data_IF_264201343715
#
_entry.id   IF_264201343715
#
_cell.length_a   1.000
_cell.length_b   1.000
_cell.length_c   1.000
_cell.angle_alpha   90.00
_cell.angle_beta   90.00
_cell.angle_gamma   90.00
#
_symmetry.space_group_name_H-M   'P 1'
#
loop_
_entity.id
_entity.type
_entity.pdbx_description
1 polymer ?
#
# COMPACT_ATOMS: atom_id res chain seq x y z
N UNK A 1 10.70 -21.73 -4.83
CA UNK A 1 11.05 -21.76 -3.24
C UNK A 1 11.10 -20.64 -2.71
N UNK A 2 10.52 -20.63 -1.87
CA UNK A 2 10.37 -19.34 -0.57
C UNK A 2 12.05 -19.75 -0.08
N UNK A 3 12.80 -18.73 0.23
CA UNK A 3 14.40 -18.72 0.60
C UNK A 3 13.85 -18.57 2.07
N UNK A 4 14.98 -19.72 3.03
CA UNK A 4 14.96 -19.58 4.13
C UNK A 4 15.21 -18.78 5.19
N UNK A 5 15.16 -17.50 4.41
CA UNK A 5 15.96 -15.92 4.72
C UNK A 5 14.53 -15.07 4.77
N UNK A 6 13.37 -15.50 4.11
CA UNK A 6 12.26 -14.63 3.93
C UNK A 6 11.86 -13.97 5.27
N UNK A 7 11.92 -12.84 5.59
CA UNK A 7 11.10 -11.91 6.54
C UNK A 7 10.18 -11.36 6.43
N UNK A 8 9.11 -11.25 7.38
CA UNK A 8 7.44 -10.82 6.96
C UNK A 8 8.07 -8.92 8.01
N UNK A 9 7.16 -8.37 7.69
CA UNK A 9 6.60 -7.06 7.85
C UNK A 9 5.12 -6.35 8.05
N UNK A 10 4.65 -6.73 9.00
CA UNK A 10 3.79 -5.95 8.93
C UNK A 10 3.60 -4.72 9.53
N UNK A 11 2.94 -3.81 8.98
CA UNK A 11 2.23 -2.27 9.21
C UNK A 11 1.18 -2.01 9.98
N UNK A 12 1.09 -1.68 11.21
CA UNK A 12 -0.32 -1.57 11.98
C UNK A 12 -0.21 0.53 12.30
N UNK A 13 -1.32 0.50 11.14
CA UNK A 13 -1.35 2.20 10.94
C UNK A 13 -3.06 2.47 11.58
N UNK A 14 -2.95 3.47 11.67
CA UNK A 14 -4.02 4.37 11.82
C UNK A 14 -4.65 4.46 13.35
N UNK A 15 -3.15 3.86 14.62
CA UNK A 15 -3.29 3.54 15.94
C UNK A 15 -3.33 4.97 16.58
N UNK A 16 -5.15 5.56 16.45
CA UNK A 16 -4.85 6.99 17.87
C UNK A 16 -5.23 6.63 19.05
N UNK A 17 -3.99 7.22 19.66
CA UNK A 17 -4.12 7.30 21.34
C UNK A 17 -3.35 9.10 21.52
N UNK A 18 -4.45 9.64 22.29
CA UNK A 18 -4.62 10.61 22.89
C UNK A 18 -4.64 11.99 21.73
N UNK A 19 -5.09 11.01 20.72
CA UNK A 19 -4.91 12.11 19.06
C UNK A 19 -3.71 12.04 18.58
N UNK A 20 -3.13 11.10 18.84
CA UNK A 20 -1.68 11.13 18.19
C UNK A 20 -1.71 9.76 17.33
N UNK A 21 -1.75 9.84 16.32
CA UNK A 21 -1.53 9.02 14.88
C UNK A 21 -0.50 8.21 15.08
N UNK A 22 -0.33 6.84 15.13
CA UNK A 22 1.19 6.25 15.15
C UNK A 22 0.86 5.39 14.43
N UNK A 23 1.97 4.45 13.56
CA UNK A 23 2.02 3.57 12.89
C UNK A 23 3.23 2.92 13.32
N UNK A 24 3.14 1.57 13.62
CA UNK A 24 4.22 0.17 14.44
C UNK A 24 4.53 -0.32 12.59
N UNK A 25 5.67 -0.84 13.03
CA UNK A 25 6.17 -1.90 12.27
C UNK A 25 6.58 -3.07 12.99
N UNK A 26 6.12 -4.54 12.98
CA UNK A 26 6.83 -4.93 13.37
C UNK A 26 7.58 -6.18 12.16
N UNK A 27 8.62 -6.53 12.55
CA UNK A 27 9.54 -7.29 11.53
C UNK A 27 9.35 -8.62 12.45
N UNK A 28 8.82 -10.07 11.20
CA UNK A 28 8.95 -11.35 11.88
C UNK A 28 9.95 -12.26 11.02
N UNK A 29 10.08 -13.49 11.44
CA UNK A 29 9.94 -14.65 10.52
C UNK A 29 9.49 -15.84 11.32
N UNK A 30 8.68 -16.81 10.36
CA UNK A 30 8.50 -18.04 10.71
C UNK A 30 9.48 -19.46 11.06
N UNK A 31 9.96 -19.31 12.21
CA UNK A 31 10.66 -20.50 12.54
C UNK A 31 10.18 -21.90 12.65
N UNK A 32 10.53 -23.41 11.76
CA UNK A 32 9.79 -24.10 11.98
C UNK A 32 9.84 -24.76 13.80
N UNK A 33 8.72 -25.45 14.40
CA UNK A 33 9.27 -25.78 15.97
C UNK A 33 10.16 -27.40 16.11
N UNK A 34 10.88 -27.21 17.45
CA UNK A 34 12.28 -28.46 17.04
C UNK A 34 11.58 -29.21 17.53
N UNK A 35 10.04 -29.97 18.29
CA UNK A 35 9.18 -30.64 18.52
C UNK A 35 8.62 -30.86 17.62
N UNK A 36 7.76 -30.55 16.13
CA UNK A 36 6.97 -30.14 15.71
C UNK A 36 7.13 -29.62 14.37
N UNK A 37 7.53 -30.10 13.37
CA UNK A 37 8.20 -29.61 12.17
C UNK A 37 7.03 -28.67 11.26
N UNK A 38 5.95 -29.51 11.13
CA UNK A 38 4.38 -29.00 10.37
C UNK A 38 4.13 -27.45 11.46
N UNK A 39 4.61 -27.28 12.77
CA UNK A 39 4.11 -26.22 13.08
C UNK A 39 5.08 -24.90 13.42
N UNK A 40 4.95 -23.68 13.54
CA UNK A 40 6.07 -22.95 12.87
C UNK A 40 5.56 -21.91 14.28
N UNK A 41 7.09 -21.15 14.57
CA UNK A 41 7.20 -20.06 15.60
C UNK A 41 6.80 -18.85 14.72
N UNK A 42 6.74 -17.74 15.86
CA UNK A 42 7.00 -16.15 15.30
C UNK A 42 8.32 -15.73 16.20
N UNK A 43 9.15 -15.77 15.35
CA UNK A 43 10.00 -14.73 15.94
C UNK A 43 10.23 -13.04 15.91
N UNK A 44 9.87 -12.43 16.54
CA UNK A 44 10.10 -10.84 16.03
C UNK A 44 11.74 -10.57 16.18
N UNK A 45 11.90 -9.49 15.10
CA UNK A 45 12.97 -9.55 14.63
C UNK A 45 13.00 -8.06 14.84
N UNK A 46 14.70 -7.41 15.00
CA UNK A 46 14.62 -5.93 15.51
C UNK A 46 14.60 -5.53 14.08
N UNK A 47 13.29 -4.06 14.06
CA UNK A 47 14.01 -3.56 12.54
C UNK A 47 13.99 -1.98 12.87
N UNK A 48 15.43 -1.91 12.02
CA UNK A 48 15.58 -0.56 11.84
C UNK A 48 15.57 0.47 10.56
N UNK A 49 15.24 1.46 10.59
CA UNK A 49 14.57 2.45 9.45
C UNK A 49 16.19 3.10 9.34
N UNK A 50 16.87 3.10 8.23
CA UNK A 50 18.23 3.42 8.03
C UNK A 50 17.92 4.97 6.83
N UNK A 51 18.44 6.14 7.79
CA UNK A 51 17.81 7.19 6.51
C UNK A 51 18.63 7.06 5.37
N UNK A 52 17.97 7.32 4.55
CA UNK A 52 18.32 7.42 3.33
C UNK A 52 19.12 9.08 3.22
N UNK A 53 19.89 9.19 2.08
CA UNK A 53 20.88 10.45 2.06
C UNK A 53 19.38 11.76 1.18
N UNK A 54 19.69 12.93 2.39
CA UNK A 54 18.88 13.75 2.46
C UNK A 54 18.23 14.45 1.18
N UNK A 55 16.87 14.16 1.51
CA UNK A 55 16.11 14.78 -0.13
C UNK A 55 15.90 14.31 -1.08
N UNK A 56 16.40 12.94 -1.22
CA UNK A 56 15.87 12.10 -2.84
C UNK A 56 15.29 10.81 -2.33
N UNK A 57 14.33 10.93 -2.40
CA UNK A 57 12.94 9.55 -3.36
C UNK A 57 14.03 8.63 -4.23
N UNK A 58 14.54 7.46 -4.42
CA UNK A 58 15.17 6.56 -5.16
C UNK A 58 13.77 6.19 -5.81
N UNK A 59 14.29 6.66 -7.56
CA UNK A 59 13.76 6.28 -8.61
C UNK A 59 12.87 4.88 -8.41
N UNK A 60 13.12 4.13 -8.08
CA UNK A 60 12.58 2.87 -7.45
C UNK A 60 11.07 3.04 -6.74
N UNK A 61 11.60 3.82 -5.65
CA UNK A 61 10.28 3.82 -4.60
C UNK A 61 9.59 4.98 -5.09
N UNK A 62 9.92 5.95 -6.10
CA UNK A 62 9.33 7.04 -6.96
C UNK A 62 7.80 5.95 -8.09
N UNK A 63 8.68 5.06 -8.77
CA UNK A 63 7.68 4.53 -9.77
C UNK A 63 7.14 2.96 -8.90
N UNK A 64 7.49 2.50 -7.62
CA UNK A 64 6.52 1.89 -7.24
C UNK A 64 5.04 2.75 -6.40
N UNK A 65 5.38 3.98 -6.21
CA UNK A 65 3.94 5.35 -5.78
C UNK A 65 3.67 5.16 -7.11
N UNK A 66 3.79 5.72 -8.09
CA UNK A 66 3.22 5.58 -9.45
C UNK A 66 2.38 4.18 -10.27
N UNK A 67 3.24 2.90 -10.09
CA UNK A 67 2.39 1.90 -9.84
C UNK A 67 1.29 1.40 -9.19
N UNK A 68 1.12 2.19 -7.72
CA UNK A 68 -0.31 1.43 -7.02
C UNK A 68 -1.24 2.56 -7.36
N UNK A 69 -1.08 3.45 -8.18
CA UNK A 69 -2.33 3.93 -8.27
C UNK A 69 -2.93 3.58 -10.13
N UNK A 70 -2.17 2.97 -10.71
CA UNK A 70 -2.41 1.77 -11.50
C UNK A 70 -2.98 0.53 -11.44
N UNK A 71 -2.43 -0.04 -10.12
CA UNK A 71 -3.07 -1.00 -9.95
C UNK A 71 -4.20 -1.23 -9.16
N UNK A 72 -4.82 0.06 -8.44
CA UNK A 72 -5.96 0.60 -8.31
C UNK A 72 -7.14 0.71 -8.86
N UNK A 73 -6.20 1.51 -10.44
CA UNK A 73 -7.61 1.91 -11.68
C UNK A 73 -7.76 0.69 -11.94
N UNK A 74 -6.53 -0.50 -12.26
CA UNK A 74 -6.99 -1.73 -13.07
C UNK A 74 -7.99 -2.70 -12.05
N UNK A 75 -7.78 -2.77 -10.56
CA UNK A 75 -8.69 -3.21 -10.01
C UNK A 75 -10.35 -2.51 -10.19
N UNK A 76 -10.15 -1.39 -9.93
CA UNK A 76 -11.60 -0.92 -9.95
C UNK A 76 -12.23 -1.05 -11.52
N UNK A 77 -11.82 -0.87 -12.89
CA UNK A 77 -11.64 -1.10 -14.07
C UNK A 77 -12.26 -2.97 -14.09
N UNK A 78 -11.41 -3.24 -13.38
CA UNK A 78 -11.66 -5.11 -13.64
C UNK A 78 -13.35 -5.21 -12.37
N UNK A 79 -13.56 -4.64 -11.48
CA UNK A 79 -14.54 -4.85 -10.80
C UNK A 79 -15.88 -4.08 -11.83
N UNK A 80 -16.07 -3.06 -12.09
CA UNK A 80 -17.04 -2.74 -13.25
C UNK A 80 -17.46 -3.26 -14.36
N UNK A 81 -16.18 -4.04 -15.27
CA UNK A 81 -16.48 -4.73 -16.08
C UNK A 81 -16.57 -6.33 -16.07
N UNK A 82 -16.77 -6.69 -14.60
CA UNK A 82 -17.05 -7.91 -14.03
C UNK A 82 -18.53 -7.63 -13.74
N UNK A 83 -19.10 -6.68 -12.71
CA UNK A 83 -20.39 -6.64 -12.75
C UNK A 83 -21.02 -6.26 -13.95
N UNK A 84 -20.76 -5.77 -14.94
CA UNK A 84 -21.81 -5.13 -16.37
C UNK A 84 -21.98 -6.42 -16.62
N UNK A 85 -21.36 -8.02 -16.62
CA UNK A 85 -21.43 -9.13 -17.25
C UNK A 85 -22.80 -10.19 -16.51
N UNK A 86 -23.59 -9.12 -15.56
CA UNK A 86 -24.18 -9.80 -14.28
C UNK A 86 -25.65 -8.98 -14.44
N UNK A 87 -25.66 -7.83 -14.94
CA UNK A 87 -26.61 -6.86 -14.81
C UNK A 87 -26.93 -6.92 -16.61
N UNK A 88 -28.80 -6.50 -16.61
CA UNK A 88 -29.11 -6.36 -18.29
C UNK A 88 -29.83 -4.99 -18.18
N UNK A 89 -30.23 -4.27 -16.59
CA UNK A 89 -31.32 -3.65 -16.47
C UNK A 89 -30.61 -2.25 -17.20
N UNK A 90 -30.89 -1.21 -17.29
CA UNK A 90 -30.09 -0.36 -17.86
C UNK A 90 -30.05 0.72 -16.87
N UNK A 91 -30.84 0.55 -16.02
CA UNK A 91 -30.46 1.53 -14.45
C UNK A 91 -29.87 1.34 -13.63
N UNK A 92 -29.26 0.09 -13.57
CA UNK A 92 -28.71 -0.59 -12.73
C UNK A 92 -27.30 -0.27 -13.60
N UNK A 93 -27.01 -0.63 -15.07
CA UNK A 93 -26.01 -0.46 -15.97
C UNK A 93 -25.29 1.21 -15.47
N UNK A 94 -26.55 2.09 -15.65
CA UNK A 94 -26.42 3.54 -15.25
C UNK A 94 -25.72 4.04 -14.18
N UNK A 95 -26.19 3.65 -12.80
CA UNK A 95 -25.87 3.50 -11.33
C UNK A 95 -24.36 3.01 -11.47
N UNK A 96 -24.32 1.79 -12.15
CA UNK A 96 -22.61 1.33 -12.15
C UNK A 96 -21.68 1.91 -12.36
N UNK A 97 -22.11 2.68 -13.69
CA UNK A 97 -21.03 3.53 -14.32
C UNK A 97 -21.14 4.91 -13.27
N UNK A 98 -22.03 5.81 -13.03
CA UNK A 98 -22.08 6.56 -11.94
C UNK A 98 -20.92 6.25 -10.86
N UNK A 99 -21.09 5.05 -10.37
CA UNK A 99 -20.29 4.66 -8.96
C UNK A 99 -18.98 4.24 -9.68
N UNK A 100 -18.89 3.96 -10.61
CA UNK A 100 -17.09 3.50 -10.93
C UNK A 100 -16.46 5.06 -11.68
N UNK A 101 -17.15 6.12 -11.89
CA UNK A 101 -16.76 7.36 -12.70
C UNK A 101 -16.46 8.11 -11.11
N UNK A 102 -17.07 7.93 -10.01
CA UNK A 102 -16.86 8.52 -8.67
C UNK A 102 -16.14 7.91 -7.98
N UNK A 103 -15.45 6.31 -7.86
CA UNK A 103 -14.62 5.62 -8.05
C UNK A 103 -13.22 6.24 -8.55
N UNK A 104 -13.06 6.38 -9.98
CA UNK A 104 -11.93 6.94 -10.58
C UNK A 104 -11.44 8.49 -9.67
N UNK A 105 -12.59 9.08 -10.11
CA UNK A 105 -12.79 10.60 -9.49
C UNK A 105 -11.69 10.71 -8.25
N UNK A 106 -12.29 10.04 -7.47
CA UNK A 106 -11.62 9.70 -5.88
C UNK A 106 -10.06 8.94 -6.21
N UNK A 107 -9.46 8.24 -7.02
CA UNK A 107 -8.61 7.63 -7.24
C UNK A 107 -7.34 9.23 -7.58
N UNK A 108 -7.95 9.88 -8.85
CA UNK A 108 -7.48 11.00 -9.36
C UNK A 108 -6.82 12.18 -8.17
N UNK A 109 -7.90 12.50 -7.17
CA UNK A 109 -7.39 13.19 -5.96
C UNK A 109 -6.18 12.58 -5.55
N UNK A 110 -6.34 11.46 -5.22
CA UNK A 110 -4.97 10.74 -4.10
C UNK A 110 -3.50 10.79 -5.42
N UNK A 111 -3.78 11.15 -6.73
CA UNK A 111 -2.80 11.62 -7.64
C UNK A 111 -2.30 12.58 -7.01
N UNK A 112 -3.34 13.57 -6.84
CA UNK A 112 -2.80 15.41 -6.90
C UNK A 112 -1.77 14.84 -5.18
N UNK A 113 -2.81 14.41 -4.22
CA UNK A 113 -1.41 14.57 -3.10
C UNK A 113 -0.47 13.22 -3.21
N UNK A 114 -0.35 12.39 -4.04
CA UNK A 114 1.12 11.45 -4.23
C UNK A 114 1.83 12.82 -4.93
N UNK A 115 1.20 13.31 -5.81
CA UNK A 115 2.51 14.81 -5.79
C UNK A 115 3.30 15.69 -4.75
N UNK A 116 2.05 16.18 -4.49
CA UNK A 116 2.44 16.80 -3.43
C UNK A 116 3.84 16.37 -2.33
N UNK A 117 3.82 14.88 -1.94
CA UNK A 117 4.11 14.48 -1.28
C UNK A 117 5.84 14.23 -1.64
N UNK A 118 5.80 13.62 -2.98
CA UNK A 118 6.56 13.31 -3.74
C UNK A 118 7.78 14.81 -3.73
N UNK A 119 7.05 16.09 -4.24
CA UNK A 119 7.74 17.05 -3.94
C UNK A 119 8.02 17.39 -2.28
N UNK A 120 7.08 17.46 -1.38
CA UNK A 120 7.90 17.80 0.15
C UNK A 120 9.05 16.98 0.22
N UNK A 121 9.18 15.29 0.14
CA UNK A 121 10.41 14.69 0.35
C UNK A 121 11.52 14.93 -1.07
N UNK A 122 11.80 15.49 -1.57
CA UNK A 122 12.73 16.19 -2.81
C UNK A 122 12.92 18.12 -2.38
N UNK A 123 12.29 18.94 -1.45
CA UNK A 123 12.15 19.85 -0.43
C UNK A 123 13.08 19.78 0.81
N UNK A 124 12.66 18.69 0.95
CA UNK A 124 13.58 19.29 2.88
C UNK A 124 15.00 18.53 3.01
N UNK A 125 15.60 18.63 1.67
CA UNK A 125 17.14 18.63 1.62
C UNK A 125 17.80 19.92 1.50
N UNK A 126 17.18 20.89 1.20
CA UNK A 126 17.24 22.27 1.55
C UNK A 126 17.82 22.76 2.47
N UNK A 127 17.26 22.73 3.84
CA UNK A 127 16.90 23.56 5.08
C UNK A 127 18.07 22.30 6.01
N UNK A 128 19.38 23.19 6.37
CA UNK A 128 20.38 23.12 6.98
C UNK A 128 20.44 22.16 7.92
#
# INVERSE_FOLDING_TARGET
LMGRHFVGLIFSCFEEIDKKCSTKVICFQSIPKLNDPLNYEHVTLECKVVPTVQGTVSPMASSGLIRLLNILIEEEKHSYENNQKFSSDELTLLHNGAVYVQSLSQLLQLEKERDRLLVSLSTEGESV
#
